data_IF_440059052792
#
_entry.id   IF_440059052792
#
_cell.length_a   1.000
_cell.length_b   1.000
_cell.length_c   1.000
_cell.angle_alpha   90.00
_cell.angle_beta   90.00
_cell.angle_gamma   90.00
#
_symmetry.space_group_name_H-M   'P 1'
#
loop_
_entity.id
_entity.type
_entity.pdbx_description
1 polymer ?
#
# COMPACT_ATOMS: atom_id res chain seq x y z
N UNK A 1 -24.15 -9.51 39.05
CA UNK A 1 -24.59 -9.25 37.83
C UNK A 1 -24.36 -8.33 36.44
N UNK A 2 -23.27 -9.50 36.28
CA UNK A 2 -22.36 -8.77 35.43
C UNK A 2 -22.15 -10.53 34.34
N UNK A 3 -22.28 -10.99 34.39
CA UNK A 3 -22.79 -12.48 33.27
C UNK A 3 -23.66 -13.02 32.17
N UNK A 4 -23.99 -11.93 32.07
CA UNK A 4 -25.11 -12.22 30.94
C UNK A 4 -25.03 -12.20 29.48
N UNK A 5 -24.22 -11.54 28.85
CA UNK A 5 -23.60 -11.45 27.89
C UNK A 5 -23.13 -12.87 27.13
N UNK A 6 -24.09 -13.67 26.77
CA UNK A 6 -22.77 -15.21 26.51
C UNK A 6 -22.69 -14.84 25.04
N UNK A 7 -21.50 -15.46 24.66
CA UNK A 7 -21.05 -15.39 23.60
C UNK A 7 -21.93 -15.71 22.35
N UNK A 8 -23.02 -16.27 22.82
CA UNK A 8 -24.16 -17.21 21.71
C UNK A 8 -24.57 -16.05 21.19
N UNK A 9 -25.56 -14.61 22.43
CA UNK A 9 -26.13 -13.82 21.82
C UNK A 9 -25.07 -12.92 21.01
N UNK A 10 -23.74 -12.47 21.50
CA UNK A 10 -23.54 -11.48 20.24
C UNK A 10 -23.59 -12.24 18.74
N UNK A 11 -22.72 -13.58 18.56
CA UNK A 11 -22.90 -13.79 17.19
C UNK A 11 -24.45 -13.89 16.64
N UNK A 12 -25.63 -14.31 17.05
CA UNK A 12 -26.98 -13.98 16.67
C UNK A 12 -27.10 -12.41 16.34
N UNK A 13 -26.68 -11.70 17.68
CA UNK A 13 -26.49 -9.65 17.21
C UNK A 13 -25.87 -9.64 15.93
N UNK A 14 -24.21 -10.06 15.76
CA UNK A 14 -23.56 -9.94 14.71
C UNK A 14 -24.00 -10.27 13.34
N UNK A 15 -24.64 -11.28 13.58
CA UNK A 15 -25.15 -11.69 12.27
C UNK A 15 -25.90 -10.94 11.17
N UNK A 16 -27.48 -10.29 12.65
CA UNK A 16 -28.53 -9.51 11.97
C UNK A 16 -27.61 -8.26 11.64
N UNK A 17 -26.74 -7.53 12.50
CA UNK A 17 -26.19 -6.24 12.03
C UNK A 17 -25.51 -6.51 10.42
N UNK A 18 -25.14 -7.71 10.38
CA UNK A 18 -24.43 -8.07 8.65
C UNK A 18 -25.40 -7.90 7.95
N UNK A 19 -26.20 -8.94 7.98
CA UNK A 19 -27.84 -9.06 7.15
C UNK A 19 -28.40 -7.69 6.92
N UNK A 20 -28.91 -6.79 7.63
CA UNK A 20 -29.09 -5.39 7.53
C UNK A 20 -27.75 -4.54 6.67
N UNK A 21 -26.65 -4.42 7.58
CA UNK A 21 -25.47 -3.65 6.70
C UNK A 21 -25.28 -4.44 5.55
N UNK A 22 -25.05 -5.59 5.30
CA UNK A 22 -24.25 -5.98 4.41
C UNK A 22 -23.09 -5.94 4.31
N UNK A 23 -22.39 -7.49 4.35
CA UNK A 23 -20.90 -7.67 4.28
C UNK A 23 -20.14 -6.43 3.89
N UNK A 24 -20.60 -6.21 2.43
CA UNK A 24 -19.65 -5.09 1.38
C UNK A 24 -20.04 -3.71 2.44
N UNK A 25 -20.30 -2.91 3.09
CA UNK A 25 -20.15 -2.16 3.76
C UNK A 25 -19.08 -2.72 5.51
N UNK A 26 -19.89 -3.39 6.14
CA UNK A 26 -19.03 -3.95 7.04
C UNK A 26 -17.34 -4.22 6.95
N UNK A 27 -17.18 -4.72 5.58
CA UNK A 27 -15.93 -4.67 4.97
C UNK A 27 -14.75 -2.87 4.91
N UNK A 28 -15.92 -2.47 4.13
CA UNK A 28 -15.13 -1.50 3.39
C UNK A 28 -14.85 -0.32 5.17
N UNK A 29 -15.82 -0.72 6.27
CA UNK A 29 -15.43 0.10 7.49
C UNK A 29 -14.21 -0.42 8.02
N UNK A 30 -14.52 -2.17 8.15
CA UNK A 30 -13.44 -2.90 8.63
C UNK A 30 -11.91 -3.28 8.09
N UNK A 31 -11.97 -2.68 7.13
CA UNK A 31 -10.52 -2.70 6.64
C UNK A 31 -10.09 -1.49 7.39
N UNK A 32 -10.64 -0.32 7.14
CA UNK A 32 -9.83 0.95 7.74
C UNK A 32 -9.92 0.85 9.08
N UNK A 33 -10.80 0.80 9.76
CA UNK A 33 -10.99 0.71 11.58
C UNK A 33 -9.91 -0.74 11.72
N UNK A 34 -10.14 -1.88 11.29
CA UNK A 34 -9.15 -2.92 11.36
C UNK A 34 -7.84 -2.64 11.60
N UNK A 35 -7.30 -2.09 10.17
CA UNK A 35 -6.06 -1.53 9.90
C UNK A 35 -5.39 -0.39 11.02
N UNK A 36 -6.57 0.53 11.65
CA UNK A 36 -5.98 0.92 12.81
C UNK A 36 -5.93 -0.04 14.12
N UNK A 37 -6.81 -0.87 14.23
CA UNK A 37 -6.87 -1.58 15.54
C UNK A 37 -5.43 -2.60 15.30
N UNK A 38 -5.05 -2.77 14.13
CA UNK A 38 -3.68 -3.90 14.00
C UNK A 38 -2.40 -3.32 14.36
N UNK A 39 -2.73 -1.87 13.71
CA UNK A 39 -1.07 -0.99 14.07
C UNK A 39 -1.44 -0.88 15.65
N UNK A 40 -2.13 -0.91 16.63
CA UNK A 40 -2.24 -0.42 17.91
C UNK A 40 -1.98 -1.55 18.72
N UNK A 41 -2.58 -3.15 18.23
CA UNK A 41 -2.45 -3.97 18.61
C UNK A 41 -0.83 -4.46 18.67
N UNK A 42 -0.22 -3.96 17.68
CA UNK A 42 1.26 -4.66 17.26
C UNK A 42 2.21 -3.60 18.03
N UNK A 43 1.41 -2.14 18.36
CA UNK A 43 2.96 -1.52 19.14
C UNK A 43 2.12 -2.04 20.50
N UNK A 44 1.20 -1.90 20.94
CA UNK A 44 1.23 -2.58 22.34
C UNK A 44 2.21 -3.94 22.91
N UNK A 45 1.74 -4.79 21.84
CA UNK A 45 2.61 -6.73 21.83
C UNK A 45 4.11 -5.99 21.88
N UNK A 46 4.44 -4.62 20.66
CA UNK A 46 6.02 -4.88 20.36
C UNK A 46 6.91 -3.75 21.82
N UNK A 47 6.06 -2.85 22.15
CA UNK A 47 6.39 -2.85 23.90
C UNK A 47 6.11 -3.43 25.40
N UNK A 48 5.01 -4.13 24.85
CA UNK A 48 5.15 -5.41 25.83
C UNK A 48 6.53 -6.62 25.76
N UNK A 49 6.42 -7.18 24.55
CA UNK A 49 8.03 -7.73 24.39
C UNK A 49 9.12 -7.15 24.66
N UNK A 50 9.35 -5.54 24.28
CA UNK A 50 10.71 -5.04 24.75
C UNK A 50 10.79 -4.98 26.10
N UNK A 51 9.94 -5.35 27.01
CA UNK A 51 10.49 -5.76 28.34
C UNK A 51 10.74 -6.93 29.01
N UNK A 52 10.59 -7.89 28.02
CA UNK A 52 11.04 -8.71 28.59
C UNK A 52 11.85 -9.88 27.65
N UNK A 53 12.38 -9.48 26.24
CA UNK A 53 13.48 -10.12 25.80
C UNK A 53 14.43 -9.29 24.49
N UNK A 54 15.21 -8.79 24.08
CA UNK A 54 16.21 -9.02 23.23
C UNK A 54 16.32 -10.16 22.35
N UNK A 55 15.28 -10.32 21.63
CA UNK A 55 15.47 -11.28 20.13
C UNK A 55 14.68 -11.34 19.20
N UNK A 56 14.83 -11.53 17.79
CA UNK A 56 14.38 -12.30 17.24
C UNK A 56 13.15 -11.58 16.25
N UNK A 57 13.62 -10.95 14.93
CA UNK A 57 12.68 -11.43 13.39
C UNK A 57 11.31 -10.66 13.54
N UNK A 58 11.21 -9.61 13.11
CA UNK A 58 10.16 -9.08 12.29
C UNK A 58 10.32 -9.39 10.84
N UNK A 59 10.60 -10.37 10.31
CA UNK A 59 9.92 -10.27 8.99
C UNK A 59 8.69 -11.19 8.75
N UNK A 60 7.59 -10.01 8.14
CA UNK A 60 6.38 -10.60 8.03
C UNK A 60 5.57 -9.49 7.09
N UNK A 61 5.07 -9.97 5.87
CA UNK A 61 5.21 -9.21 4.57
C UNK A 61 4.26 -8.20 4.35
N UNK A 62 4.29 -7.34 3.99
CA UNK A 62 3.49 -6.20 3.43
C UNK A 62 1.96 -7.08 2.83
N UNK A 63 0.70 -6.96 3.41
CA UNK A 63 -0.01 -7.90 2.34
C UNK A 63 -0.44 -6.71 1.25
N UNK A 64 0.14 -6.81 0.58
CA UNK A 64 0.15 -6.36 -0.97
C UNK A 64 -1.78 -6.37 -1.28
N UNK A 65 -2.23 -4.92 -0.94
CA UNK A 65 -3.65 -4.72 -1.23
C UNK A 65 -3.66 -4.43 -2.70
N UNK A 66 -3.48 -5.38 -3.79
CA UNK A 66 -4.25 -5.52 -5.17
C UNK A 66 -5.25 -5.15 -4.73
N UNK A 67 -5.62 -3.85 -4.94
CA UNK A 67 -6.93 -3.61 -5.73
C UNK A 67 -7.32 -3.82 -7.05
N UNK A 68 -7.60 -4.75 -7.62
CA UNK A 68 -7.94 -5.62 -8.79
C UNK A 68 -9.78 -4.88 -9.27
N UNK A 69 -9.73 -3.81 -9.58
CA UNK A 69 -11.36 -3.07 -10.04
C UNK A 69 -11.02 -3.07 -11.75
N UNK A 70 -11.41 -3.84 -12.67
CA UNK A 70 -10.96 -3.45 -14.07
C UNK A 70 -12.11 -2.08 -14.03
N UNK A 71 -11.66 -0.29 -14.40
CA UNK A 71 -12.29 0.46 -14.29
C UNK A 71 -11.34 1.48 -15.12
N UNK A 72 -10.87 1.60 -16.71
CA UNK A 72 -10.79 2.63 -17.26
C UNK A 72 -9.94 4.34 -16.79
N UNK A 73 -9.01 3.60 -16.79
CA UNK A 73 -8.15 5.00 -16.47
C UNK A 73 -7.45 5.41 -17.99
N UNK A 74 -7.80 6.75 -18.79
CA UNK A 74 -7.65 7.07 -19.59
C UNK A 74 -6.01 7.67 -19.52
N UNK A 75 -5.31 7.51 -20.12
CA UNK A 75 -3.99 7.42 -20.80
C UNK A 75 -3.96 8.66 -21.16
N UNK A 76 -3.22 9.89 -20.55
CA UNK A 76 -3.32 11.40 -21.34
C UNK A 76 -1.52 11.16 -21.59
N UNK A 77 -1.31 10.83 -22.88
CA UNK A 77 -0.41 10.58 -23.41
C UNK A 77 0.42 11.99 -23.68
N UNK A 78 1.71 12.54 -22.90
CA UNK A 78 2.23 14.06 -23.24
C UNK A 78 3.05 14.03 -24.13
N UNK A 79 2.32 14.03 -25.29
CA UNK A 79 3.47 14.16 -27.06
C UNK A 79 4.56 15.25 -26.49
N UNK A 80 5.52 15.32 -26.48
CA UNK A 80 6.73 16.27 -26.54
C UNK A 80 6.66 17.04 -28.13
N UNK A 81 6.54 18.16 -28.15
CA UNK A 81 7.02 18.74 -29.17
C UNK A 81 8.66 18.80 -29.13
N UNK A 82 9.27 17.81 -29.77
CA UNK A 82 10.61 18.20 -30.68
C UNK A 82 10.12 19.69 -31.44
N UNK A 83 10.54 21.08 -30.99
CA UNK A 83 10.78 21.97 -31.51
C UNK A 83 12.03 22.29 -31.44
N UNK A 84 12.77 22.56 -32.47
CA UNK A 84 14.09 23.37 -33.04
C UNK A 84 14.74 24.40 -31.72
N UNK A 85 16.01 23.91 -31.69
CA UNK A 85 16.89 25.24 -31.18
C UNK A 85 17.79 24.57 -32.30
N UNK A 86 17.99 24.89 -33.56
CA UNK A 86 19.48 25.33 -34.50
C UNK A 86 19.81 26.70 -34.15
N UNK A 87 20.71 26.89 -33.54
CA UNK A 87 21.95 28.28 -33.79
C UNK A 87 23.01 27.68 -32.95
N UNK A 88 24.50 27.35 -33.86
CA UNK A 88 25.28 27.99 -34.23
C UNK A 88 26.91 28.40 -32.96
N UNK A 89 27.82 27.64 -33.19
CA UNK A 89 29.16 27.90 -32.94
C UNK A 89 30.18 26.93 -33.14
N UNK A 90 30.25 26.17 -34.51
CA UNK A 90 31.87 26.84 -34.35
C UNK A 90 32.87 26.47 -33.22
N UNK A 91 33.59 24.88 -33.50
CA UNK A 91 35.29 24.86 -33.24
C UNK A 91 35.55 23.47 -33.90
N UNK A 92 35.79 23.30 -35.23
CA UNK A 92 36.71 22.45 -36.25
C UNK A 92 38.27 22.90 -35.37
N UNK A 93 38.83 22.03 -35.27
CA UNK A 93 40.14 20.96 -35.45
C UNK A 93 40.10 19.98 -35.46
N UNK A 94 39.81 18.82 -36.32
CA UNK A 94 40.76 18.41 -37.21
C UNK A 94 42.28 17.73 -36.02
N UNK A 95 41.91 16.25 -35.81
CA UNK A 95 43.01 15.70 -35.00
C UNK A 95 43.35 14.57 -36.06
N UNK A 96 44.17 14.29 -36.86
CA UNK A 96 45.06 13.30 -37.83
C UNK A 96 44.89 11.99 -37.46
N UNK A 97 45.23 11.30 -39.03
CA UNK A 97 45.20 10.18 -38.92
C UNK A 97 46.55 9.27 -38.34
N UNK A 98 45.54 8.17 -37.56
CA UNK A 98 46.50 6.85 -36.98
C UNK A 98 46.05 6.02 -38.24
N UNK A 99 47.51 5.51 -39.11
CA UNK A 99 47.19 4.75 -40.32
C UNK A 99 47.96 3.39 -39.47
N UNK A 100 46.82 2.59 -39.22
CA UNK A 100 47.13 0.93 -39.49
C UNK A 100 47.35 0.65 -40.81
N UNK A 101 48.73 0.67 -41.15
CA UNK A 101 49.40 -0.33 -41.83
C UNK A 101 50.64 -0.30 -42.24
#
# INVERSE_FOLDING_TARGET
MLGGISIWQLLIVLGIIILVFGTKKLRNVGTDLGGAVKGFKKAMHDEEKNKEDNDEDTNQPQAKVTHEEPGNTYDVQAEEKRAANSHTADSRPAEPNEERK
#
